data_IF_142460389380
#
_entry.id   IF_142460389380
#
_cell.length_a   1.000
_cell.length_b   1.000
_cell.length_c   1.000
_cell.angle_alpha   90.00
_cell.angle_beta   90.00
_cell.angle_gamma   90.00
#
_symmetry.space_group_name_H-M   'P 1'
#
loop_
_entity.id
_entity.type
_entity.pdbx_description
1 polymer ?
#
# COMPACT_ATOMS: atom_id res chain seq x y z
N UNK A 1 8.11 5.47 14.45
CA UNK A 1 7.71 4.74 16.00
C UNK A 1 6.99 6.00 17.25
N UNK A 2 6.04 5.48 17.83
CA UNK A 2 6.08 5.90 19.62
C UNK A 2 6.64 5.59 20.52
N UNK A 3 6.55 5.89 21.69
CA UNK A 3 6.76 5.51 22.41
C UNK A 3 5.91 4.09 23.26
N UNK A 4 6.37 2.67 24.07
CA UNK A 4 5.40 2.23 23.86
C UNK A 4 4.16 2.64 25.64
N UNK A 5 2.87 1.81 25.31
CA UNK A 5 1.76 2.14 26.26
C UNK A 5 1.32 1.18 26.69
N UNK A 6 1.23 0.89 28.21
CA UNK A 6 0.26 -0.10 28.70
C UNK A 6 -1.18 -1.07 27.69
N UNK A 7 -1.38 -0.15 26.62
CA UNK A 7 -2.64 -0.70 25.73
C UNK A 7 -2.36 -1.30 24.78
N UNK A 8 -0.58 -1.29 24.53
CA UNK A 8 -0.30 -1.76 23.24
C UNK A 8 -0.48 -3.39 22.89
N UNK A 9 -0.79 -3.93 22.00
CA UNK A 9 -1.07 -5.34 21.83
C UNK A 9 -0.56 -5.63 20.52
N UNK A 10 -0.35 -7.04 20.74
CA UNK A 10 0.56 -7.51 19.36
C UNK A 10 -0.35 -7.68 18.41
N UNK A 11 -0.01 -7.59 16.92
CA UNK A 11 -0.56 -7.71 15.68
C UNK A 11 0.69 -8.55 15.10
N UNK A 12 0.18 -10.11 15.05
CA UNK A 12 1.61 -11.07 14.61
C UNK A 12 0.91 -11.27 13.42
N UNK A 13 1.68 -11.37 12.06
CA UNK A 13 1.46 -11.48 10.60
C UNK A 13 2.50 -12.52 10.25
N UNK A 14 2.13 -13.60 9.57
CA UNK A 14 3.06 -14.40 8.86
C UNK A 14 3.80 -13.94 7.52
N UNK A 15 5.02 -13.90 7.82
CA UNK A 15 5.75 -13.73 6.77
C UNK A 15 6.04 -14.18 5.21
N UNK A 16 5.48 -13.85 4.07
CA UNK A 16 5.28 -14.21 3.08
C UNK A 16 6.84 -13.88 2.48
N UNK A 17 7.87 -15.31 1.33
CA UNK A 17 8.34 -15.38 1.00
C UNK A 17 8.69 -15.20 -0.23
N UNK A 18 7.52 -15.42 -1.07
CA UNK A 18 6.91 -15.78 -2.49
C UNK A 18 8.02 -14.38 -3.88
N UNK A 19 8.16 -13.53 -2.66
CA UNK A 19 9.13 -12.32 -3.39
C UNK A 19 10.29 -12.33 -3.02
N UNK A 20 11.09 -13.76 -2.13
CA UNK A 20 12.21 -13.88 -2.00
C UNK A 20 12.79 -13.14 -0.43
N UNK A 21 13.26 -13.27 0.50
CA UNK A 21 14.41 -13.14 1.52
C UNK A 21 14.63 -11.41 1.35
N UNK A 22 15.52 -11.05 0.27
CA UNK A 22 15.66 -9.55 0.50
C UNK A 22 13.97 -9.02 0.33
N UNK A 23 12.93 -9.60 0.21
CA UNK A 23 11.35 -8.50 -0.80
C UNK A 23 10.68 -9.44 0.51
N UNK A 24 10.83 -9.69 1.69
CA UNK A 24 10.20 -10.42 2.77
C UNK A 24 8.97 -9.46 3.17
N UNK A 25 7.48 -10.17 2.96
CA UNK A 25 6.55 -9.23 3.35
C UNK A 25 5.43 -9.83 4.40
N UNK A 26 4.06 -9.20 4.36
CA UNK A 26 2.61 -10.12 4.67
C UNK A 26 1.82 -10.13 3.18
N UNK A 27 1.45 -11.30 3.18
CA UNK A 27 0.47 -11.39 1.98
C UNK A 27 -1.05 -10.86 2.45
N UNK A 28 -1.68 -10.04 1.49
CA UNK A 28 -2.74 -9.84 1.76
C UNK A 28 -3.52 -10.56 0.12
N UNK A 29 -4.64 -10.93 0.46
CA UNK A 29 -5.70 -11.18 -0.31
C UNK A 29 -6.74 -9.93 -0.48
N UNK A 30 -6.73 -9.13 -2.04
CA UNK A 30 -7.87 -8.38 -2.24
C UNK A 30 -8.29 -8.80 -3.48
N UNK A 31 -9.64 -9.36 -3.37
CA UNK A 31 -10.75 -9.97 -4.27
C UNK A 31 -10.19 -11.03 -5.11
N UNK A 32 -9.81 -11.70 -4.41
CA UNK A 32 -8.95 -13.37 -4.37
C UNK A 32 -7.57 -13.04 -5.34
N UNK A 33 -6.74 -12.19 -5.03
CA UNK A 33 -5.05 -11.67 -5.57
C UNK A 33 -4.87 -11.48 -4.43
N UNK A 34 -3.42 -12.24 -4.27
CA UNK A 34 -2.31 -11.58 -3.51
C UNK A 34 -1.63 -10.60 -4.00
N UNK A 35 -1.63 -9.25 -2.84
CA UNK A 35 -0.42 -7.76 -3.38
C UNK A 35 0.20 -8.63 -1.79
N UNK A 36 1.58 -8.13 -1.63
CA UNK A 36 2.66 -8.45 -1.03
C UNK A 36 2.74 -6.72 0.36
N UNK A 37 2.18 -6.72 1.33
CA UNK A 37 3.16 -5.74 2.21
C UNK A 37 3.99 -5.36 2.46
N UNK A 38 4.74 -4.57 2.52
CA UNK A 38 6.16 -4.15 3.32
C UNK A 38 5.99 -2.84 3.77
N UNK A 39 6.38 -3.10 5.37
CA UNK A 39 6.37 -1.81 5.82
C UNK A 39 7.43 -0.78 5.41
N UNK A 40 7.34 0.58 5.48
CA UNK A 40 8.39 1.62 5.32
C UNK A 40 8.51 2.40 6.15
N UNK A 41 9.41 2.95 6.70
CA UNK A 41 9.71 4.07 7.60
C UNK A 41 10.28 5.22 7.09
N UNK A 42 10.23 5.22 5.49
CA UNK A 42 11.00 6.26 4.79
C UNK A 42 9.78 7.77 4.26
N UNK A 43 8.27 6.47 4.69
CA UNK A 43 7.37 7.01 3.75
C UNK A 43 6.21 7.91 4.87
N UNK A 44 5.17 9.26 4.69
CA UNK A 44 4.00 9.15 5.54
C UNK A 44 3.10 7.99 5.07
N UNK A 45 2.56 8.24 3.68
CA UNK A 45 1.51 7.34 3.43
C UNK A 45 2.11 5.80 2.56
N UNK A 46 1.11 4.72 2.62
CA UNK A 46 0.98 3.84 2.38
C UNK A 46 1.20 3.92 0.43
N UNK A 47 2.13 2.80 -0.42
CA UNK A 47 2.19 3.21 -1.72
C UNK A 47 2.16 1.34 -2.61
N UNK A 48 1.01 1.88 -3.77
CA UNK A 48 1.16 0.77 -4.24
C UNK A 48 1.59 1.46 -5.78
N UNK A 49 1.70 0.15 -6.69
CA UNK A 49 1.75 -0.23 -8.34
C UNK A 49 -0.23 0.77 -8.84
N UNK A 50 0.24 1.40 -10.04
CA UNK A 50 -1.23 1.07 -11.15
C UNK A 50 -2.12 -0.14 -10.69
N UNK A 51 -1.53 -0.85 -11.31
CA UNK A 51 -1.80 -2.40 -10.99
C UNK A 51 -2.84 -2.90 -9.74
N UNK A 52 -1.91 -2.71 -8.49
CA UNK A 52 -2.42 -3.08 -7.38
C UNK A 52 -3.53 -2.26 -6.99
N UNK A 53 -3.35 -1.25 -7.44
CA UNK A 53 -4.50 0.56 -6.94
C UNK A 53 -5.91 -0.22 -7.43
N UNK A 54 -5.76 -0.63 -8.90
CA UNK A 54 -7.12 -0.94 -9.99
C UNK A 54 -7.55 -2.03 -8.63
N UNK A 55 -6.43 -3.13 -8.78
CA UNK A 55 -7.59 -4.41 -7.35
C UNK A 55 -7.81 -4.09 -6.23
N UNK A 56 -7.40 -3.02 -5.77
CA UNK A 56 -7.96 -2.59 -4.53
C UNK A 56 -9.29 -1.66 -4.30
N UNK A 57 -9.20 -0.94 -5.49
CA UNK A 57 -10.24 0.12 -5.77
C UNK A 57 -11.30 -0.61 -6.38
N UNK A 58 -11.42 -2.05 -6.96
CA UNK A 58 -12.29 -2.56 -7.67
C UNK A 58 -13.05 -3.68 -5.92
N UNK A 59 -12.04 -3.92 -5.81
CA UNK A 59 -12.22 -4.66 -4.40
C UNK A 59 -13.04 -3.97 -2.74
N UNK A 60 -12.48 -2.72 -2.78
CA UNK A 60 -12.71 -2.03 -1.35
C UNK A 60 -13.59 -0.98 -1.65
N UNK A 61 -13.57 -0.16 -3.28
CA UNK A 61 -14.57 0.39 -3.62
C UNK A 61 -13.14 2.23 -4.10
N UNK A 62 -12.41 2.20 -4.62
CA UNK A 62 -11.74 3.34 -4.63
C UNK A 62 -11.84 4.17 -5.82
N UNK A 63 -11.92 5.52 -5.51
CA UNK A 63 -11.61 6.48 -6.32
C UNK A 63 -10.64 7.65 -5.91
N UNK A 64 -9.48 8.17 -7.18
CA UNK A 64 -9.23 9.03 -7.00
C UNK A 64 -9.39 10.34 -6.44
N UNK A 65 -8.73 11.12 -5.53
CA UNK A 65 -9.29 12.50 -4.74
C UNK A 65 -8.36 13.40 -5.36
N UNK A 66 -7.43 13.15 -5.84
CA UNK A 66 -6.31 14.42 -5.70
C UNK A 66 -5.30 14.51 -7.41
N UNK A 67 -5.42 15.50 -7.77
CA UNK A 67 -4.46 15.67 -9.08
C UNK A 67 -3.06 15.24 -8.64
N UNK A 68 -2.47 14.57 -9.45
CA UNK A 68 -1.02 13.71 -9.57
C UNK A 68 0.36 14.72 -9.30
N UNK A 69 0.68 13.95 -7.75
CA UNK A 69 2.11 14.74 -7.31
C UNK A 69 3.12 14.39 -7.46
N UNK A 70 4.33 15.02 -7.03
CA UNK A 70 5.48 14.18 -7.51
C UNK A 70 5.69 13.82 -5.88
N UNK A 71 6.32 12.39 -5.89
CA UNK A 71 6.64 11.87 -4.66
C UNK A 71 8.03 11.00 -4.65
N UNK A 72 9.00 10.57 -3.86
CA UNK A 72 10.41 9.89 -3.91
C UNK A 72 9.62 8.35 -3.87
N UNK A 73 9.84 7.75 -5.22
CA UNK A 73 9.81 6.37 -4.95
C UNK A 73 11.12 5.91 -4.50
N UNK A 74 12.82 6.10 -5.03
CA UNK A 74 13.74 4.98 -4.59
C UNK A 74 15.33 6.49 -5.26
N UNK A 75 16.37 6.47 -4.39
CA UNK A 75 17.57 6.79 -4.37
C UNK A 75 16.99 8.28 -5.61
N UNK A 76 16.46 9.14 -4.96
CA UNK A 76 15.85 10.28 -4.93
C UNK A 76 15.20 10.63 -6.40
N UNK A 77 14.50 9.42 -7.11
CA UNK A 77 14.03 9.35 -8.38
C UNK A 77 12.19 9.58 -7.83
N UNK A 78 11.81 10.96 -7.67
CA UNK A 78 10.79 11.33 -7.96
C UNK A 78 9.30 10.56 -9.27
N UNK A 79 8.45 9.76 -8.55
CA UNK A 79 7.39 9.65 -10.07
C UNK A 79 5.72 10.36 -9.67
N UNK A 80 5.05 10.63 -10.24
CA UNK A 80 4.04 10.73 -10.35
C UNK A 80 3.07 9.91 -9.39
N UNK A 81 2.70 10.35 -8.29
CA UNK A 81 1.32 9.89 -7.56
C UNK A 81 -0.04 10.14 -7.49
N UNK A 82 -0.82 9.39 -6.98
CA UNK A 82 -2.26 10.11 -6.44
C UNK A 82 -3.16 9.32 -5.68
N UNK A 83 -3.17 9.90 -4.73
CA UNK A 83 -4.16 9.41 -3.83
C UNK A 83 -5.71 8.71 -4.15
N UNK A 84 -6.26 7.80 -3.48
CA UNK A 84 -6.81 6.50 -3.61
C UNK A 84 -7.62 6.66 -2.43
N UNK A 85 -8.30 7.66 -2.54
CA UNK A 85 -9.80 7.11 -1.66
C UNK A 85 -10.42 5.73 -1.81
N UNK A 86 -10.72 5.00 -0.84
CA UNK A 86 -11.21 3.47 -0.03
C UNK A 86 -12.42 4.31 0.34
N UNK A 87 -13.47 3.76 -0.28
CA UNK A 87 -14.64 3.42 0.67
C UNK A 87 -15.16 2.66 1.84
N UNK A 88 -14.28 1.68 2.17
CA UNK A 88 -13.76 0.91 2.81
C UNK A 88 -12.27 0.72 2.87
N UNK A 89 -11.46 0.58 4.15
CA UNK A 89 -10.16 0.78 4.12
C UNK A 89 -9.85 -0.93 3.92
N UNK A 90 -8.59 -0.94 3.26
CA UNK A 90 -8.05 -2.32 2.94
C UNK A 90 -7.17 -2.45 4.31
N UNK A 91 -7.33 -3.64 5.05
CA UNK A 91 -7.26 -4.50 5.84
C UNK A 91 -6.02 -5.09 5.70
N UNK A 92 -5.15 -5.31 6.84
CA UNK A 92 -3.98 -5.81 6.72
C UNK A 92 -4.37 -6.28 8.83
N UNK A 93 -4.83 -7.66 9.00
CA UNK A 93 -5.31 -7.99 9.91
C UNK A 93 -6.02 -7.26 10.76
N UNK A 94 -5.97 -6.65 11.38
CA UNK A 94 -6.12 -5.75 12.63
C UNK A 94 -5.91 -3.85 11.97
N UNK A 95 -4.57 -3.84 11.28
CA UNK A 95 -4.32 -2.68 10.46
C UNK A 95 -5.41 -2.01 9.40
N UNK A 96 -6.03 -0.83 9.14
CA UNK A 96 -7.24 -0.30 8.52
C UNK A 96 -5.67 0.30 7.79
N UNK A 97 -5.64 0.41 6.25
CA UNK A 97 -4.74 1.28 5.70
C UNK A 97 -6.06 2.31 5.25
N UNK A 98 -6.08 3.64 4.96
CA UNK A 98 -6.99 4.54 4.85
C UNK A 98 -6.29 5.30 3.72
N UNK A 99 -5.02 5.98 4.20
CA UNK A 99 -4.61 6.67 3.45
C UNK A 99 -3.54 5.87 2.47
N UNK A 100 -3.87 5.49 1.45
CA UNK A 100 -2.92 5.02 0.15
C UNK A 100 -3.07 5.91 -1.06
N UNK A 101 -1.56 5.81 -1.45
CA UNK A 101 -1.48 6.39 -3.29
C UNK A 101 -0.75 5.75 -4.07
N UNK A 102 -1.54 5.92 -5.34
CA UNK A 102 -1.20 4.87 -6.24
C UNK A 102 0.02 5.61 -7.58
N UNK A 103 1.42 4.54 -7.90
CA UNK A 103 2.54 5.48 -8.64
C UNK A 103 1.22 4.88 -9.68
N UNK A 104 1.19 6.41 -10.80
CA UNK A 104 0.09 6.26 -12.39
C UNK A 104 0.75 6.18 -13.43
N UNK A 105 2.24 6.56 -13.59
CA UNK A 105 3.07 6.47 -15.29
C UNK A 105 4.03 5.34 -15.04
N UNK A 106 4.00 4.66 -14.47
CA UNK A 106 5.40 3.59 -14.63
C UNK A 106 5.40 2.23 -14.34
N UNK A 107 4.20 1.74 -13.64
CA UNK A 107 4.23 0.29 -13.69
C UNK A 107 2.48 -0.10 -13.63
N UNK A 108 2.23 -0.29 -14.79
CA UNK A 108 0.56 -1.41 -15.06
C UNK A 108 -0.11 -0.22 -15.92
N UNK A 109 -1.08 -0.43 -16.09
CA UNK A 109 -2.23 0.18 -16.29
C UNK A 109 -3.70 0.55 -15.43
N UNK A 110 -3.64 2.20 -15.24
CA UNK A 110 -4.54 2.50 -13.95
C UNK A 110 -6.47 2.82 -14.71
N UNK A 111 -6.41 2.56 -15.91
CA UNK A 111 -7.96 2.92 -16.64
C UNK A 111 -8.97 1.78 -15.68
N UNK A 112 -9.86 2.92 -15.40
CA UNK A 112 -11.17 2.09 -14.39
C UNK A 112 -10.68 2.21 -12.82
N UNK A 113 -9.92 2.54 -12.29
CA UNK A 113 -10.51 3.56 -11.06
C UNK A 113 -10.87 4.48 -11.59
N UNK A 114 -12.07 5.04 -10.84
CA UNK A 114 -13.25 5.91 -10.93
C UNK A 114 -12.35 7.45 -10.31
N UNK A 115 -12.43 8.49 -11.59
CA UNK A 115 -12.20 9.08 -11.17
C UNK A 115 -13.04 10.21 -10.11
N UNK A 116 -11.96 11.41 -9.29
CA UNK A 116 -12.89 12.94 -8.61
C UNK A 116 -13.61 13.50 -9.69
N UNK A 117 -13.87 14.76 -9.11
CA UNK A 117 -14.31 15.66 -9.64
C UNK A 117 -13.50 16.52 -10.47
N UNK A 118 -13.48 16.34 -12.45
CA UNK A 118 -11.82 16.49 -13.12
C UNK A 118 -11.89 17.88 -13.47
N UNK A 119 -11.63 18.74 -14.65
CA UNK A 119 -10.50 17.83 -15.24
C UNK A 119 -8.93 17.71 -15.32
N UNK A 120 -8.27 17.62 -15.71
CA UNK A 120 -8.17 17.34 -17.46
C UNK A 120 -6.75 16.27 -17.63
N UNK A 121 -6.84 15.35 -18.76
CA UNK A 121 -6.17 15.01 -19.74
C UNK A 121 -4.92 15.50 -20.48
N UNK A 122 -3.28 15.33 -19.95
CA UNK A 122 -2.55 15.92 -20.62
C UNK A 122 -1.63 14.93 -21.39
N UNK A 123 -2.05 15.28 -23.04
CA UNK A 123 -2.13 14.24 -24.12
C UNK A 123 -0.52 13.76 -24.40
N UNK A 124 0.55 14.10 -23.60
CA UNK A 124 1.92 14.25 -23.94
C UNK A 124 2.24 12.63 -23.63
N UNK A 125 1.36 11.57 -22.83
CA UNK A 125 1.92 10.46 -22.36
C UNK A 125 2.10 9.42 -23.02
N UNK A 126 3.77 8.68 -23.00
CA UNK A 126 4.15 7.61 -23.67
C UNK A 126 3.65 6.37 -23.18
N UNK A 127 2.75 6.06 -23.40
CA UNK A 127 2.26 4.53 -22.90
C UNK A 127 3.04 3.35 -23.77
N UNK A 128 3.30 2.48 -22.93
CA UNK A 128 4.15 1.37 -23.37
C UNK A 128 3.05 0.43 -22.63
N UNK A 129 2.06 -0.43 -23.81
CA UNK A 129 1.35 -1.25 -23.74
C UNK A 129 1.96 -2.74 -24.00
N UNK A 130 2.64 -3.44 -23.46
CA UNK A 130 3.20 -4.47 -23.39
C UNK A 130 1.75 -5.84 -23.41
N UNK A 131 1.79 -6.32 -24.62
CA UNK A 131 0.82 -7.57 -24.31
C UNK A 131 1.77 -9.06 -23.50
N UNK A 132 1.75 -8.97 -22.27
CA UNK A 132 2.58 -10.06 -21.54
C UNK A 132 1.50 -11.21 -21.47
N UNK A 133 1.24 -11.99 -22.22
CA UNK A 133 1.05 -13.13 -21.83
C UNK A 133 1.24 -14.26 -21.21
N UNK A 134 2.04 -13.81 -20.10
CA UNK A 134 2.48 -14.17 -19.09
C UNK A 134 1.71 -14.27 -17.18
N UNK A 135 1.92 -15.08 -16.19
CA UNK A 135 1.27 -14.72 -15.07
C UNK A 135 1.42 -13.34 -14.47
N UNK A 136 0.19 -12.51 -14.38
CA UNK A 136 0.57 -11.02 -13.80
C UNK A 136 1.71 -11.09 -12.77
N UNK A 137 2.33 -10.04 -12.88
CA UNK A 137 3.68 -10.61 -11.42
C UNK A 137 2.70 -9.89 -10.07
N UNK A 138 2.80 -10.61 -9.10
CA UNK A 138 2.56 -10.10 -7.64
C UNK A 138 3.06 -8.68 -7.31
N UNK A 139 1.45 -8.29 -7.09
CA UNK A 139 1.81 -6.81 -6.88
C UNK A 139 2.13 -6.37 -5.34
N UNK A 140 3.03 -5.03 -5.17
CA UNK A 140 4.00 -4.88 -3.95
C UNK A 140 3.34 -3.79 -3.50
N UNK A 141 3.05 -3.35 -1.94
CA UNK A 141 2.29 -2.40 -1.44
C UNK A 141 3.43 -1.93 -0.46
N UNK A 142 3.85 -0.75 -0.58
CA UNK A 142 4.94 -0.46 0.72
C UNK A 142 3.27 0.40 1.80
N UNK A 143 3.66 -0.04 3.20
CA UNK A 143 2.82 0.22 4.40
C UNK A 143 4.09 1.71 5.18
N UNK A 144 3.04 2.77 5.25
CA UNK A 144 3.77 3.90 5.35
C UNK A 144 3.63 4.40 7.01
N UNK A 145 3.92 5.49 7.02
CA UNK A 145 3.89 5.49 8.50
C UNK A 145 2.29 6.31 8.59
N UNK A 146 1.70 6.83 8.36
CA UNK A 146 0.44 7.16 8.72
C UNK A 146 -0.05 5.90 9.17
N UNK A 147 0.53 4.47 8.81
CA UNK A 147 -0.16 3.35 9.03
C UNK A 147 0.68 2.57 10.39
N UNK A 148 1.44 2.76 10.12
CA UNK A 148 1.97 2.13 11.42
C UNK A 148 3.14 3.01 12.76
N UNK A 149 3.08 4.03 12.06
CA UNK A 149 3.96 5.13 13.46
C UNK A 149 3.27 5.38 14.17
N UNK A 150 2.12 5.24 14.09
CA UNK A 150 1.49 4.98 16.02
C UNK A 150 1.45 3.62 16.80
N UNK A 151 2.49 3.08 16.06
CA UNK A 151 3.14 1.69 16.96
C UNK A 151 4.21 1.86 17.42
N UNK A 152 4.30 0.91 18.48
CA UNK A 152 5.64 1.25 19.55
C UNK A 152 6.99 0.66 18.86
N UNK A 153 6.87 -0.55 18.10
CA UNK A 153 7.91 -1.51 17.71
C UNK A 153 7.29 -2.21 16.32
N UNK A 154 8.05 -2.99 15.44
CA UNK A 154 7.81 -3.86 14.73
C UNK A 154 8.88 -4.86 14.83
N UNK A 155 8.71 -5.53 15.20
CA UNK A 155 9.55 -7.17 14.95
C UNK A 155 9.94 -7.94 13.93
N UNK A 156 10.82 -8.36 13.50
CA UNK A 156 10.96 -9.32 12.38
C UNK A 156 11.44 -10.92 13.05
N UNK A 157 10.86 -12.03 13.08
CA UNK A 157 11.28 -13.03 13.38
C UNK A 157 11.78 -14.18 12.49
N UNK A 158 12.88 -14.27 11.54
CA UNK A 158 13.21 -14.69 10.00
C UNK A 158 12.94 -16.32 11.31
N UNK A 159 13.22 -16.90 11.83
CA UNK A 159 13.15 -17.81 12.15
C UNK A 159 11.61 -18.36 12.27
N UNK A 160 10.83 -18.28 13.04
CA UNK A 160 9.43 -18.40 13.42
C UNK A 160 8.75 -17.79 11.93
N UNK A 161 9.28 -17.33 10.99
CA UNK A 161 8.83 -16.83 9.76
C UNK A 161 7.35 -15.82 10.43
N UNK A 162 7.60 -15.19 11.23
CA UNK A 162 6.43 -13.81 11.69
C UNK A 162 6.79 -12.42 11.79
N UNK A 163 6.27 -11.80 11.23
CA UNK A 163 6.42 -10.22 12.40
C UNK A 163 5.31 -9.39 12.62
N UNK A 164 5.73 -8.98 13.94
CA UNK A 164 4.66 -8.36 15.01
C UNK A 164 4.76 -7.06 15.00
N UNK A 165 3.90 -6.43 15.14
CA UNK A 165 3.40 -5.10 15.73
C UNK A 165 3.20 -4.59 16.71
N UNK A 166 3.55 -3.65 17.51
CA UNK A 166 2.98 -3.88 19.00
C UNK A 166 2.03 -1.93 18.74
N UNK A 167 0.85 -2.46 18.66
CA UNK A 167 -0.01 -1.12 18.30
C UNK A 167 -1.12 -0.82 19.39
N UNK A 168 -1.36 0.09 19.15
CA UNK A 168 -2.37 0.48 20.31
C UNK A 168 -3.77 -0.42 19.51
N UNK A 169 -5.28 -0.39 20.26
CA UNK A 169 -6.26 -0.73 19.57
C UNK A 169 -6.54 0.32 18.32
N UNK A 170 -6.66 -0.01 17.19
CA UNK A 170 -6.80 1.17 16.19
C UNK A 170 -8.43 2.15 16.14
N UNK A 171 -9.29 1.01 17.10
CA UNK A 171 -10.41 1.65 17.07
C UNK A 171 -11.01 2.62 17.39
N UNK A 172 -9.87 3.04 18.73
CA UNK A 172 -9.84 3.87 19.45
C UNK A 172 -8.83 5.46 19.04
N UNK A 173 -8.54 5.07 17.73
CA UNK A 173 -7.27 6.41 17.10
C UNK A 173 -8.71 6.89 16.50
N UNK A 174 -8.47 8.27 16.71
CA UNK A 174 -9.10 9.44 15.88
C UNK A 174 -8.85 8.88 13.96
N UNK A 175 -9.52 9.11 13.24
CA UNK A 175 -9.84 9.13 11.68
C UNK A 175 -8.82 10.31 11.70
N UNK A 176 -7.84 10.09 10.94
CA UNK A 176 -6.84 11.67 10.36
C UNK A 176 -7.82 12.54 9.52
#
# INVERSE_FOLDING_TARGET
MREAQPGDRPITLPLDTEMGRSQTGVRIDVGGRPIYAAFSFDRAESLVTATGGKWIADANGGRFDSEAREAPILYGVARPIRSLNLERPLMLAELEIRNLAVRVSDMGNSRGIAEGPAPEEDPSEIIVSGESKGKVPSQRLYIGMDTIGHCASITYDFGAGTVTLMCPDQRLLPNP
#
